data_IF_681531229268
#
_entry.id   IF_681531229268
#
_cell.length_a   1.000
_cell.length_b   1.000
_cell.length_c   1.000
_cell.angle_alpha   90.00
_cell.angle_beta   90.00
_cell.angle_gamma   90.00
#
_symmetry.space_group_name_H-M   'P 1'
#
loop_
_entity.id
_entity.type
_entity.pdbx_description
1 polymer ?
#
# COMPACT_ATOMS: atom_id res chain seq x y z
N UNK A 1 -24.73 5.40 19.81
CA UNK A 1 -23.57 5.44 19.04
C UNK A 1 -23.85 4.32 17.72
N UNK A 2 -24.03 4.87 16.57
CA UNK A 2 -24.72 3.51 15.44
C UNK A 2 -22.85 2.55 15.29
N UNK A 3 -23.23 1.68 14.68
CA UNK A 3 -22.18 0.20 14.58
C UNK A 3 -21.25 1.17 13.70
N UNK A 4 -20.26 1.76 14.18
CA UNK A 4 -18.94 1.65 13.23
C UNK A 4 -18.61 0.15 12.93
N UNK A 5 -19.49 -0.56 11.71
CA UNK A 5 -18.94 -2.11 11.73
C UNK A 5 -17.44 -2.32 11.69
N UNK A 6 -16.78 -2.59 12.54
CA UNK A 6 -15.27 -3.22 12.13
C UNK A 6 -14.77 -3.60 11.01
N UNK A 7 -15.22 -2.58 9.62
CA UNK A 7 -14.21 -2.94 8.13
C UNK A 7 -12.74 -3.00 8.38
N UNK A 8 -12.28 -4.18 7.88
CA UNK A 8 -10.76 -3.74 7.68
C UNK A 8 -10.20 -3.48 6.51
N UNK A 9 -10.93 -3.00 5.60
CA UNK A 9 -10.56 -2.35 4.28
C UNK A 9 -11.22 -0.81 4.84
N UNK A 10 -9.89 0.43 3.64
CA UNK A 10 -10.50 1.34 4.27
C UNK A 10 -11.71 2.00 3.40
N UNK A 11 -12.00 3.09 3.83
CA UNK A 11 -13.45 3.74 2.89
C UNK A 11 -13.13 4.39 1.94
N UNK A 12 -13.95 4.50 0.95
CA UNK A 12 -13.65 5.05 -0.63
C UNK A 12 -13.40 6.56 0.11
N UNK A 13 -13.12 7.33 -0.90
CA UNK A 13 -12.91 8.72 -1.15
C UNK A 13 -14.44 9.01 -1.36
N UNK A 14 -14.88 10.08 -0.67
CA UNK A 14 -15.85 10.98 -0.78
C UNK A 14 -16.29 11.91 -2.16
N UNK A 15 -14.91 11.88 -2.52
CA UNK A 15 -15.16 12.74 -4.57
C UNK A 15 -14.36 11.48 -5.17
N UNK A 16 -15.24 10.67 -5.56
CA UNK A 16 -14.00 9.47 -6.80
C UNK A 16 -13.26 9.88 -8.05
N UNK A 17 -13.89 11.19 -8.26
CA UNK A 17 -13.60 12.14 -9.74
C UNK A 17 -12.18 12.86 -9.70
N UNK A 18 -12.67 14.02 -8.06
CA UNK A 18 -11.31 14.33 -7.70
C UNK A 18 -10.06 13.49 -7.32
N UNK A 19 -10.71 12.38 -6.66
CA UNK A 19 -9.51 11.50 -6.46
C UNK A 19 -8.93 10.63 -7.92
N UNK A 20 -9.83 10.51 -8.45
CA UNK A 20 -8.88 9.66 -9.83
C UNK A 20 -8.21 11.00 -10.39
N UNK A 21 -8.55 12.48 -10.60
CA UNK A 21 -7.62 13.20 -11.06
C UNK A 21 -6.20 13.50 -10.37
N UNK A 22 -6.19 13.45 -9.05
CA UNK A 22 -5.06 13.30 -8.51
C UNK A 22 -3.93 12.64 -8.69
N UNK A 23 -4.58 11.59 -9.07
CA UNK A 23 -3.37 10.19 -9.34
C UNK A 23 -3.58 9.99 -11.00
N UNK A 24 -3.78 10.72 -11.96
CA UNK A 24 -4.01 10.25 -13.93
C UNK A 24 -2.66 10.42 -13.94
N UNK A 25 -1.73 10.83 -13.69
CA UNK A 25 -0.62 10.99 -13.75
C UNK A 25 0.47 9.45 -13.31
N UNK A 26 -0.30 8.44 -12.93
CA UNK A 26 0.15 7.29 -11.98
C UNK A 26 -0.36 6.32 -12.60
N UNK A 27 -2.08 6.43 -13.65
CA UNK A 27 -2.81 5.35 -13.79
C UNK A 27 -1.93 4.10 -14.20
N UNK A 28 -0.67 4.73 -15.45
CA UNK A 28 -0.34 3.74 -16.45
C UNK A 28 0.73 2.75 -15.33
N UNK A 29 0.78 3.12 -14.58
CA UNK A 29 2.53 2.60 -13.45
C UNK A 29 1.97 1.87 -12.68
N UNK A 30 0.41 1.80 -12.06
CA UNK A 30 0.30 1.73 -10.75
C UNK A 30 0.87 -0.20 -10.35
N UNK A 31 0.61 -0.65 -11.40
CA UNK A 31 0.80 -2.36 -11.58
C UNK A 31 1.74 -2.63 -12.21
N UNK A 32 2.41 -3.20 -11.53
CA UNK A 32 3.68 -4.22 -12.83
C UNK A 32 3.71 -5.78 -12.47
N UNK A 33 2.76 -6.33 -13.34
CA UNK A 33 2.61 -7.76 -13.78
C UNK A 33 3.69 -9.10 -13.84
N UNK A 34 4.50 -8.14 -14.58
CA UNK A 34 5.74 -9.20 -14.69
C UNK A 34 6.26 -9.99 -14.10
N UNK A 35 5.92 -10.18 -12.95
CA UNK A 35 6.59 -11.30 -11.69
C UNK A 35 5.85 -12.84 -12.17
N UNK A 36 7.03 -14.02 -12.25
CA UNK A 36 6.83 -15.09 -12.58
C UNK A 36 6.23 -16.06 -11.54
N UNK A 37 6.32 -15.83 -10.34
CA UNK A 37 5.76 -16.35 -9.23
C UNK A 37 3.97 -16.40 -9.30
N UNK A 38 3.84 -17.48 -8.69
CA UNK A 38 2.19 -17.31 -8.66
C UNK A 38 1.87 -16.86 -7.28
N UNK A 39 0.78 -16.04 -7.47
CA UNK A 39 -0.14 -15.46 -6.41
C UNK A 39 -0.21 -16.50 -5.55
N UNK A 40 -0.13 -16.48 -3.61
CA UNK A 40 -0.42 -16.94 -2.55
C UNK A 40 -2.16 -16.53 -2.42
N UNK A 41 -2.95 -16.88 -1.64
CA UNK A 41 -4.57 -16.57 -1.36
C UNK A 41 -4.39 -17.39 0.26
N UNK A 42 -4.87 -16.38 1.21
CA UNK A 42 -5.35 -16.35 2.56
C UNK A 42 -6.76 -15.82 2.65
N UNK A 43 -7.87 -17.02 2.41
CA UNK A 43 -9.39 -16.31 2.71
C UNK A 43 -9.01 -15.72 4.28
N UNK A 44 -10.17 -14.76 3.88
CA UNK A 44 -10.53 -13.69 5.30
C UNK A 44 -12.10 -14.03 5.73
N UNK A 45 -12.01 -14.38 6.45
CA UNK A 45 -13.57 -14.77 7.47
C UNK A 45 -14.55 -13.51 7.97
N UNK A 46 -15.50 -13.90 7.09
CA UNK A 46 -16.56 -12.57 7.32
C UNK A 46 -17.21 -12.13 8.77
N UNK A 47 -16.68 -10.73 8.78
CA UNK A 47 -17.04 -10.08 9.60
C UNK A 47 -15.56 -9.91 10.76
N UNK A 48 -14.11 -10.31 10.13
CA UNK A 48 -12.98 -10.34 10.77
C UNK A 48 -13.02 -8.37 11.23
N UNK A 49 -12.19 -8.34 12.47
CA UNK A 49 -11.75 -7.06 12.24
C UNK A 49 -10.07 -6.62 12.02
N UNK A 50 -9.90 -5.72 11.29
CA UNK A 50 -8.61 -5.13 10.91
C UNK A 50 -7.68 -6.09 11.15
N UNK A 51 -7.76 -5.83 12.95
CA UNK A 51 -6.65 -6.20 13.44
C UNK A 51 -6.26 -8.06 13.42
N UNK A 52 -6.77 -9.00 13.10
CA UNK A 52 -7.13 -10.03 12.84
C UNK A 52 -6.84 -10.12 11.46
N UNK A 53 -7.25 -9.23 10.60
CA UNK A 53 -6.57 -9.54 9.08
C UNK A 53 -5.19 -9.40 8.84
N UNK A 54 -4.81 -8.02 10.10
CA UNK A 54 -3.13 -7.85 10.15
C UNK A 54 -2.40 -8.82 10.24
N UNK A 55 -3.01 -9.46 11.76
CA UNK A 55 -1.99 -10.55 12.24
C UNK A 55 -2.10 -11.84 11.46
N UNK A 56 -2.56 -11.92 10.12
CA UNK A 56 -2.83 -13.05 9.30
C UNK A 56 -1.79 -12.59 8.00
N UNK A 57 -1.16 -11.54 8.24
CA UNK A 57 0.09 -11.24 7.01
C UNK A 57 1.27 -12.42 7.36
N UNK A 58 1.75 -12.71 5.90
CA UNK A 58 2.77 -13.48 6.27
C UNK A 58 3.99 -12.60 6.20
N UNK A 59 5.00 -13.31 6.79
CA UNK A 59 6.04 -12.23 6.72
C UNK A 59 7.47 -13.59 6.71
N UNK A 60 8.65 -13.10 6.64
CA UNK A 60 9.84 -13.92 6.25
C UNK A 60 11.00 -13.52 6.91
N UNK A 61 12.22 -14.46 7.07
CA UNK A 61 13.04 -13.76 7.49
C UNK A 61 14.37 -12.79 6.79
N UNK A 62 14.08 -13.63 5.32
CA UNK A 62 15.14 -12.89 4.56
C UNK A 62 14.54 -12.42 3.14
N UNK A 63 13.11 -12.43 2.95
CA UNK A 63 12.71 -11.55 1.75
C UNK A 63 11.39 -10.95 2.05
N UNK A 64 10.81 -10.14 1.34
CA UNK A 64 10.10 -9.56 1.76
C UNK A 64 8.77 -10.17 0.68
N UNK A 65 7.42 -10.19 1.72
CA UNK A 65 6.27 -10.71 0.72
C UNK A 65 5.87 -9.35 -0.12
N UNK A 66 5.10 -8.78 -1.15
CA UNK A 66 4.00 -7.97 -1.14
C UNK A 66 2.77 -8.27 -1.24
N UNK A 67 1.81 -7.83 -1.27
CA UNK A 67 0.27 -8.03 -1.91
C UNK A 67 -0.92 -6.43 -1.58
N UNK A 68 -2.11 -7.48 -1.19
CA UNK A 68 -3.13 -6.68 -1.18
C UNK A 68 -4.20 -7.29 -0.69
N UNK A 69 -5.13 -6.47 -0.45
CA UNK A 69 -5.74 -6.89 1.07
C UNK A 69 -7.77 -6.86 0.51
N UNK A 70 -8.19 -7.51 0.75
CA UNK A 70 -9.64 -6.94 -0.29
C UNK A 70 -10.89 -7.59 0.95
N UNK A 71 -12.11 -7.40 0.80
CA UNK A 71 -13.05 -7.80 1.55
C UNK A 71 -12.61 -9.71 2.07
N UNK A 72 -12.53 -10.65 1.26
CA UNK A 72 -12.77 -11.64 1.35
C UNK A 72 -10.98 -12.71 1.25
N UNK A 73 -10.29 -11.87 0.99
CA UNK A 73 -9.03 -12.62 1.07
C UNK A 73 -7.79 -11.57 0.95
N UNK A 74 -6.66 -12.30 1.67
CA UNK A 74 -5.36 -11.31 1.59
C UNK A 74 -4.65 -12.22 0.22
N UNK A 75 -4.18 -11.50 -1.17
CA UNK A 75 -3.26 -12.02 -1.71
C UNK A 75 -2.03 -11.41 -2.21
N UNK A 76 -1.03 -12.43 -1.65
CA UNK A 76 0.38 -12.05 -2.31
C UNK A 76 1.41 -12.91 -2.72
N UNK A 77 2.57 -12.51 -3.13
CA UNK A 77 3.90 -13.38 -3.35
C UNK A 77 4.63 -12.81 -2.56
N UNK A 78 6.20 -13.78 -2.92
CA UNK A 78 7.46 -12.97 -2.65
C UNK A 78 8.01 -12.21 -3.61
N UNK A 79 8.75 -11.64 -2.98
CA UNK A 79 9.67 -10.27 -3.24
C UNK A 79 11.54 -10.96 -3.33
N UNK A 80 12.16 -9.76 -3.17
CA UNK A 80 13.34 -10.33 -2.82
C UNK A 80 13.77 -9.36 -1.59
N UNK A 81 14.87 -9.58 -1.27
CA UNK A 81 15.62 -9.39 -0.09
C UNK A 81 15.68 -7.60 0.54
N UNK A 82 15.22 -6.95 -0.26
CA UNK A 82 14.80 -5.54 0.21
C UNK A 82 13.63 -4.86 -1.06
N UNK A 83 12.94 -5.74 -1.83
CA UNK A 83 11.70 -5.19 -2.34
C UNK A 83 10.74 -5.82 -3.05
N UNK A 84 9.63 -5.87 -2.93
CA UNK A 84 8.05 -5.98 -2.76
C UNK A 84 7.54 -5.42 -3.65
N UNK A 85 7.10 -6.10 -4.71
CA UNK A 85 5.71 -5.36 -5.53
C UNK A 85 4.56 -5.34 -5.09
N UNK A 86 3.94 -4.74 -4.97
CA UNK A 86 2.57 -4.69 -4.54
C UNK A 86 1.66 -3.72 -6.20
N UNK A 87 0.02 -4.10 -5.63
CA UNK A 87 -0.86 -3.85 -6.73
C UNK A 87 -1.39 -2.47 -6.35
N UNK A 88 -0.59 -1.81 -6.26
CA UNK A 88 -1.43 -0.29 -5.67
C UNK A 88 -2.19 0.35 -6.24
N UNK A 89 -2.55 0.11 -7.62
CA UNK A 89 -4.31 -0.01 -7.94
C UNK A 89 -5.36 -0.44 -6.61
N UNK A 90 -4.83 -1.59 -6.14
CA UNK A 90 -5.91 -1.42 -4.92
C UNK A 90 -5.85 -0.55 -3.41
N UNK A 91 -6.96 -0.94 -3.21
CA UNK A 91 -7.45 0.36 -1.86
C UNK A 91 -6.43 0.19 -0.88
N UNK A 92 -6.22 -1.61 -0.30
CA UNK A 92 -5.16 -1.31 0.75
C UNK A 92 -4.38 -2.23 -0.04
N UNK A 93 -3.33 -2.56 0.29
CA UNK A 93 -2.20 -3.06 0.00
C UNK A 93 -1.25 -3.35 1.19
N UNK A 94 -0.44 -4.09 1.07
CA UNK A 94 0.88 -4.47 1.95
C UNK A 94 1.98 -5.06 1.46
N UNK A 95 3.26 -4.15 2.53
CA UNK A 95 4.15 -5.51 1.81
C UNK A 95 5.12 -5.67 3.59
N UNK A 96 6.13 -6.39 3.40
CA UNK A 96 6.60 -6.84 5.00
C UNK A 96 8.16 -6.19 4.61
N UNK A 97 8.81 -6.09 5.70
CA UNK A 97 10.38 -6.25 5.53
C UNK A 97 10.73 -7.69 5.99
N UNK A 98 11.52 -8.05 5.83
CA UNK A 98 12.42 -9.10 6.50
C UNK A 98 12.70 -9.23 7.75
N UNK A 99 12.38 -10.14 8.50
CA UNK A 99 11.90 -10.14 10.35
C UNK A 99 13.54 -9.78 10.74
N UNK A 100 14.92 -10.06 10.09
CA UNK A 100 16.49 -10.02 10.72
C UNK A 100 17.04 -8.94 10.16
N UNK A 101 16.08 -7.80 9.44
CA UNK A 101 16.40 -6.91 8.62
C UNK A 101 17.15 -5.89 10.05
N UNK A 102 18.16 -5.42 9.80
CA UNK A 102 18.29 -4.31 11.25
C UNK A 102 17.41 -3.56 11.51
N UNK A 103 16.29 -2.77 10.43
CA UNK A 103 15.58 -1.73 10.79
C UNK A 103 13.82 -1.95 9.88
N UNK A 104 13.90 -3.55 10.29
CA UNK A 104 12.47 -4.26 9.60
C UNK A 104 11.34 -3.62 10.19
N UNK A 105 11.47 -3.15 11.44
CA UNK A 105 10.09 -2.40 12.44
C UNK A 105 10.08 -0.64 11.47
N UNK A 106 10.83 -0.28 11.28
CA UNK A 106 10.78 1.47 10.13
C UNK A 106 10.64 1.00 8.85
N UNK A 107 9.30 1.64 8.77
CA UNK A 107 9.34 1.67 7.06
C UNK A 107 9.91 3.17 6.57
N UNK A 108 10.21 3.13 5.33
CA UNK A 108 11.50 3.31 4.40
C UNK A 108 11.17 4.48 3.89
N UNK A 109 11.40 5.33 3.51
CA UNK A 109 11.11 6.55 2.85
C UNK A 109 10.96 6.51 1.60
N UNK A 110 10.74 5.46 1.00
CA UNK A 110 10.56 4.67 -0.25
C UNK A 110 9.20 4.26 -0.53
N UNK A 111 8.27 4.17 1.16
CA UNK A 111 7.39 3.26 1.67
C UNK A 111 6.37 4.75 1.76
N UNK A 112 7.16 5.72 2.11
CA UNK A 112 5.96 7.15 2.61
C UNK A 112 5.91 7.74 1.50
N UNK A 113 7.20 7.80 0.56
CA UNK A 113 6.57 8.02 -1.03
C UNK A 113 5.50 7.43 -1.50
N UNK A 114 5.93 6.32 -1.81
CA UNK A 114 4.80 5.58 -2.27
C UNK A 114 3.13 5.50 -1.83
N UNK A 115 3.46 5.41 -0.59
CA UNK A 115 2.07 5.76 0.09
C UNK A 115 0.86 7.09 -0.53
N UNK A 116 2.40 8.02 -0.80
CA UNK A 116 1.83 9.43 -1.33
C UNK A 116 1.21 9.30 -2.54
N UNK A 117 2.34 8.73 -3.77
CA UNK A 117 2.55 8.92 -4.94
C UNK A 117 1.09 8.24 -5.99
N UNK A 118 0.45 6.90 -5.16
CA UNK A 118 0.08 6.09 -5.59
C UNK A 118 -1.49 6.16 -5.20
N UNK A 119 -2.21 5.29 -5.89
CA UNK A 119 -3.65 5.72 -5.69
C UNK A 119 -4.32 4.44 -4.37
N UNK A 120 -3.19 3.68 -3.45
CA UNK A 120 -4.18 2.89 -2.70
C UNK A 120 -4.69 4.25 -1.42
N UNK A 121 -5.80 3.35 -0.55
CA UNK A 121 -5.85 4.30 0.32
C UNK A 121 -5.52 3.89 1.77
N UNK A 122 -4.98 2.70 2.02
CA UNK A 122 -4.23 1.62 2.37
C UNK A 122 -3.21 1.44 2.44
N UNK A 123 -2.23 1.49 3.14
CA UNK A 123 -0.78 0.54 2.74
C UNK A 123 -1.03 0.32 4.25
N UNK A 124 0.12 -1.29 4.40
CA UNK A 124 0.22 -2.08 5.72
C UNK A 124 1.81 -1.97 5.19
N UNK A 125 2.46 -1.82 6.49
CA UNK A 125 4.08 -2.47 6.62
C UNK A 125 4.54 -3.52 7.70
N UNK A 126 4.73 -4.80 7.31
CA UNK A 126 4.59 -5.43 8.39
C UNK A 126 6.39 -5.76 8.69
N UNK A 127 7.19 -5.37 9.91
CA UNK A 127 8.44 -5.50 10.76
C UNK A 127 8.19 -6.71 10.94
N UNK A 128 9.53 -6.79 11.94
CA UNK A 128 9.53 -7.89 12.86
C UNK A 128 8.74 -7.95 14.27
N UNK A 129 8.48 -6.83 14.74
CA UNK A 129 7.77 -6.32 16.29
C UNK A 129 6.34 -5.69 16.23
N UNK A 130 6.47 -4.91 14.36
CA UNK A 130 5.65 -3.61 14.68
C UNK A 130 4.90 -4.02 13.42
N UNK A 131 3.55 -3.76 13.29
CA UNK A 131 2.57 -3.24 12.06
C UNK A 131 2.31 -1.81 12.15
N UNK A 132 2.98 -0.94 11.03
CA UNK A 132 2.34 0.05 10.20
C UNK A 132 1.23 -0.11 9.92
N UNK A 133 0.15 1.12 9.98
CA UNK A 133 -0.89 0.92 8.95
C UNK A 133 -1.24 2.26 8.53
N UNK A 134 -1.21 2.51 7.22
CA UNK A 134 -1.33 4.11 6.94
C UNK A 134 -2.91 4.14 6.16
N UNK A 135 -3.30 5.43 6.52
CA UNK A 135 -4.61 5.37 5.97
C UNK A 135 -4.41 7.02 5.76
N UNK A 136 -5.32 6.84 3.99
CA UNK A 136 -5.46 8.23 3.37
C UNK A 136 -6.50 8.96 3.92
N UNK A 137 -6.33 9.82 5.24
CA UNK A 137 -7.12 10.67 6.01
C UNK A 137 -7.35 12.31 4.78
N UNK A 138 -8.15 13.15 5.49
CA UNK A 138 -8.58 14.32 4.28
C UNK A 138 -6.96 15.03 4.46
N UNK A 139 -6.39 15.02 5.63
CA UNK A 139 -5.02 16.06 5.87
C UNK A 139 -3.73 14.89 5.28
N UNK A 140 -3.68 13.81 4.57
CA UNK A 140 -3.06 13.25 4.15
C UNK A 140 -3.16 13.22 2.83
N UNK A 141 -4.16 13.11 2.05
CA UNK A 141 -4.71 14.32 0.71
C UNK A 141 -4.70 15.15 0.20
N UNK A 142 -4.72 16.12 1.25
CA UNK A 142 -4.05 17.44 0.85
C UNK A 142 -2.53 17.49 0.92
N UNK A 143 -2.22 16.94 1.49
CA UNK A 143 -0.12 16.53 2.02
C UNK A 143 0.08 15.44 0.31
N UNK A 144 -1.00 15.16 -0.10
CA UNK A 144 -0.65 14.41 -1.59
C UNK A 144 -0.51 15.22 -2.67
N UNK A 145 -1.86 16.49 -2.60
CA UNK A 145 -2.08 17.36 -3.36
C UNK A 145 -0.72 18.26 -3.41
N UNK A 146 0.28 18.70 -2.06
CA UNK A 146 1.15 19.59 -2.36
C UNK A 146 2.30 18.68 -3.20
N UNK A 147 2.29 17.62 -2.70
CA UNK A 147 3.73 16.93 -3.13
C UNK A 147 3.29 16.73 -4.61
N UNK A 148 1.76 16.52 -5.30
CA UNK A 148 1.80 16.55 -6.72
C UNK A 148 2.12 17.48 -7.33
N UNK A 149 1.45 19.32 -6.83
CA UNK A 149 1.63 20.43 -7.02
C UNK A 149 3.62 20.95 -7.16
N UNK A 150 3.88 20.35 -6.16
CA UNK A 150 5.54 20.57 -5.88
C UNK A 150 6.38 20.16 -7.29
N UNK A 151 6.25 18.78 -7.32
CA UNK A 151 6.57 18.15 -8.61
C UNK A 151 5.92 18.24 -10.14
N UNK A 152 4.91 18.76 -10.07
CA UNK A 152 5.01 19.42 -11.30
C UNK A 152 5.59 20.85 -11.79
N UNK A 153 5.44 21.35 -10.83
CA UNK A 153 6.24 22.69 -10.67
C UNK A 153 7.89 22.77 -11.11
N UNK A 154 8.55 21.41 -10.21
CA UNK A 154 10.08 21.07 -10.44
C UNK A 154 10.35 19.77 -11.34
N UNK A 155 9.50 19.06 -11.74
CA UNK A 155 9.59 18.53 -12.98
C UNK A 155 10.50 19.11 -14.22
N UNK A 156 11.83 19.18 -14.03
CA UNK A 156 12.60 19.22 -15.24
C UNK A 156 11.96 18.47 -16.80
N UNK A 157 12.06 19.63 -17.34
CA UNK A 157 11.50 18.72 -18.54
C UNK A 157 12.76 18.08 -19.59
N UNK A 158 12.69 17.17 -19.07
CA UNK A 158 13.94 16.47 -20.09
C UNK A 158 14.29 16.75 -21.38
N UNK A 159 14.95 18.20 -21.69
CA UNK A 159 15.45 18.02 -22.64
C UNK A 159 15.98 16.98 -23.59
N UNK A 160 14.83 16.61 -24.76
CA UNK A 160 15.31 15.43 -26.10
C UNK A 160 16.96 16.03 -25.93
N UNK A 161 17.43 15.35 -25.64
CA UNK A 161 19.01 14.66 -25.93
C UNK A 161 18.84 13.99 -27.48
#
# INVERSE_FOLDING_TARGET
MKERRLWHLPRPPQDPETYKRLYEMNCAFDDDFSQHEPWQEIRIRPGSSALDVYHRLPSASDFEYGGYITKTRIRYQGGGATSARTIRSKACIFHTHPSEYPTADMPSTRDVYQFLKFRQLRAVTVGADWIWVWNKTPTVMRTVRRLFEWEDEHLVSKLHA
#
